data_IF_539473605122
#
_entry.id   IF_539473605122
#
_cell.length_a   1.000
_cell.length_b   1.000
_cell.length_c   1.000
_cell.angle_alpha   90.00
_cell.angle_beta   90.00
_cell.angle_gamma   90.00
#
_symmetry.space_group_name_H-M   'P 1'
#
loop_
_entity.id
_entity.type
_entity.pdbx_description
1 polymer ?
#
# COMPACT_ATOMS: atom_id res chain seq x y z
N UNK A 1 13.85 -0.05 6.83
CA UNK A 1 13.29 -1.38 6.81
C UNK A 1 13.79 -2.23 5.63
N UNK A 2 14.96 -3.51 5.43
CA UNK A 2 14.91 -4.25 4.31
C UNK A 2 13.87 -5.61 4.77
N UNK A 3 12.64 -5.60 4.67
CA UNK A 3 11.71 -6.32 4.70
C UNK A 3 10.89 -7.07 2.93
N UNK A 4 11.18 -7.79 2.40
CA UNK A 4 10.87 -7.87 0.91
C UNK A 4 9.36 -8.44 1.79
N UNK A 5 8.97 -9.20 1.94
CA UNK A 5 7.76 -10.02 2.68
C UNK A 5 7.65 -9.62 4.29
N UNK A 6 6.79 -9.24 5.16
CA UNK A 6 6.28 -9.00 6.35
C UNK A 6 4.87 -10.25 6.73
N UNK A 7 5.07 -10.22 7.33
CA UNK A 7 3.97 -11.67 7.64
C UNK A 7 3.94 -11.67 9.53
N UNK A 8 2.42 -11.12 9.10
CA UNK A 8 1.98 -10.88 11.17
C UNK A 8 0.53 -11.64 11.06
N UNK A 9 0.11 -12.04 11.96
CA UNK A 9 -0.59 -13.25 12.85
C UNK A 9 -1.13 -13.08 13.82
N UNK A 10 -2.72 -13.10 14.10
CA UNK A 10 -3.03 -12.96 15.46
C UNK A 10 -3.88 -13.90 15.61
N UNK A 11 -5.27 -14.41 16.50
CA UNK A 11 -6.01 -15.56 17.00
C UNK A 11 -6.98 -15.89 15.50
N UNK A 12 -7.08 -15.15 14.63
CA UNK A 12 -8.32 -15.51 13.28
C UNK A 12 -7.66 -15.12 12.19
N UNK A 13 -6.72 -14.24 11.97
CA UNK A 13 -5.96 -14.42 10.45
C UNK A 13 -4.53 -14.30 11.05
N UNK A 14 -4.05 -14.82 9.30
CA UNK A 14 -2.50 -14.86 9.09
C UNK A 14 -2.82 -13.57 7.69
N UNK A 15 -1.86 -12.41 8.07
CA UNK A 15 -1.57 -11.69 7.08
C UNK A 15 -0.15 -11.68 6.10
N UNK A 16 0.22 -11.77 4.90
CA UNK A 16 1.23 -11.82 4.53
C UNK A 16 0.77 -10.17 3.66
N UNK A 17 1.96 -9.64 3.80
CA UNK A 17 2.50 -8.01 3.09
C UNK A 17 3.58 -8.11 1.95
N UNK A 18 3.16 -7.99 1.11
CA UNK A 18 4.62 -7.41 0.05
C UNK A 18 5.38 -6.65 0.61
N UNK A 19 5.45 -6.03 1.54
CA UNK A 19 5.91 -4.79 1.93
C UNK A 19 7.08 -3.92 0.81
N UNK A 20 7.88 -4.59 0.13
CA UNK A 20 9.18 -4.20 -0.66
C UNK A 20 8.10 -3.68 -2.21
N UNK A 21 7.24 -4.76 -2.60
CA UNK A 21 5.81 -4.16 -3.97
C UNK A 21 5.04 -2.84 -3.47
N UNK A 22 4.96 -3.09 -2.07
CA UNK A 22 3.82 -2.22 -1.66
C UNK A 22 5.31 -0.37 -1.64
N UNK A 23 6.49 -1.04 -1.26
CA UNK A 23 7.02 0.51 -1.43
C UNK A 23 7.69 1.12 -2.83
N UNK A 24 7.66 -0.02 -3.59
CA UNK A 24 7.76 0.05 -5.04
C UNK A 24 6.69 0.91 -5.94
N UNK A 25 5.98 0.20 -5.75
CA UNK A 25 4.39 0.59 -6.29
C UNK A 25 4.08 2.36 -5.91
N UNK A 26 4.37 2.12 -4.27
CA UNK A 26 4.60 4.25 -4.04
C UNK A 26 5.41 4.56 -4.97
N UNK A 27 6.67 4.41 -4.70
CA UNK A 27 7.54 5.16 -5.70
C UNK A 27 7.11 5.27 -6.85
N UNK A 28 6.37 4.32 -7.94
CA UNK A 28 5.86 4.93 -8.99
C UNK A 28 5.06 5.56 -8.80
N UNK A 29 3.76 5.26 -7.87
CA UNK A 29 2.65 5.81 -7.77
C UNK A 29 2.88 7.85 -7.65
N UNK A 30 3.39 7.98 -7.08
CA UNK A 30 4.80 9.51 -6.44
C UNK A 30 5.24 10.06 -7.49
N UNK A 31 5.71 9.04 -8.54
CA UNK A 31 6.50 9.75 -9.90
C UNK A 31 5.25 9.61 -11.03
N UNK A 32 4.30 9.21 -11.29
CA UNK A 32 3.84 9.67 -11.93
C UNK A 32 2.68 10.44 -11.80
N UNK A 33 1.96 10.61 -10.44
CA UNK A 33 1.01 11.19 -10.19
C UNK A 33 1.47 12.53 -9.30
N UNK A 34 2.13 12.46 -8.91
CA UNK A 34 2.97 14.01 -7.88
C UNK A 34 4.20 14.75 -9.65
N UNK A 35 4.14 14.51 -10.41
CA UNK A 35 5.32 14.67 -11.53
C UNK A 35 6.31 15.00 -10.79
N UNK A 36 7.18 13.79 -10.82
CA UNK A 36 8.40 14.09 -10.31
C UNK A 36 8.96 12.77 -10.48
N UNK A 37 10.58 13.05 -10.64
CA UNK A 37 11.30 11.75 -11.07
C UNK A 37 11.47 10.64 -10.14
N UNK A 38 11.69 9.64 -10.65
CA UNK A 38 12.10 8.60 -9.66
C UNK A 38 12.72 8.37 -8.44
N UNK A 39 14.08 9.30 -8.57
CA UNK A 39 14.48 9.31 -7.34
C UNK A 39 14.12 10.16 -6.59
N UNK A 40 13.65 11.37 -6.79
CA UNK A 40 12.78 12.27 -5.50
C UNK A 40 11.90 11.52 -5.43
N UNK A 41 10.60 11.01 -6.04
CA UNK A 41 9.85 9.61 -5.62
C UNK A 41 10.51 8.61 -4.50
N UNK A 42 11.85 8.15 -4.99
CA UNK A 42 12.50 7.22 -3.40
C UNK A 42 12.80 7.89 -2.29
N UNK A 43 13.16 9.17 -2.33
CA UNK A 43 13.61 9.71 -0.95
C UNK A 43 12.25 10.06 -0.44
N UNK A 44 11.13 10.56 -1.31
CA UNK A 44 9.67 10.79 -0.56
C UNK A 44 9.42 9.30 -0.17
N UNK A 45 9.44 8.05 -0.30
CA UNK A 45 9.32 6.95 0.09
C UNK A 45 10.02 6.50 1.36
N UNK A 46 11.30 6.70 1.20
CA UNK A 46 12.40 6.66 2.34
C UNK A 46 11.89 7.44 3.56
N UNK A 47 11.68 9.22 3.44
CA UNK A 47 11.03 9.29 4.50
C UNK A 47 10.20 10.05 4.75
N UNK A 48 9.04 8.62 4.16
CA UNK A 48 7.94 8.50 4.32
C UNK A 48 7.25 8.22 6.13
N UNK A 49 6.93 9.21 6.83
CA UNK A 49 7.11 8.77 8.58
C UNK A 49 6.29 7.18 8.72
N UNK A 50 5.04 6.88 8.22
CA UNK A 50 4.23 5.75 8.70
C UNK A 50 5.57 4.72 8.56
N UNK A 51 6.34 4.62 6.78
CA UNK A 51 7.42 3.92 6.70
C UNK A 51 8.55 3.21 7.66
N UNK A 52 8.54 3.99 8.59
CA UNK A 52 9.96 4.58 9.15
C UNK A 52 9.42 3.58 11.14
N UNK A 53 7.71 3.69 10.88
CA UNK A 53 7.53 2.75 12.14
C UNK A 53 7.29 1.10 11.83
N UNK A 54 7.68 0.36 13.09
CA UNK A 54 7.95 -1.11 12.70
C UNK A 54 6.53 -1.70 12.57
N UNK A 55 6.72 -2.49 11.66
CA UNK A 55 5.34 -2.85 11.40
C UNK A 55 5.77 -4.80 11.56
N UNK A 56 4.93 -5.05 12.59
CA UNK A 56 4.73 -6.52 13.36
C UNK A 56 3.45 -7.01 14.12
N UNK A 57 2.86 -5.84 13.76
CA UNK A 57 1.12 -6.85 14.34
C UNK A 57 0.13 -6.77 13.15
N UNK A 58 -1.02 -7.42 13.23
CA UNK A 58 -2.09 -7.94 12.35
C UNK A 58 -2.73 -6.00 12.13
N UNK A 59 -2.47 -5.41 13.03
CA UNK A 59 -3.25 -3.80 13.15
C UNK A 59 -2.14 -3.58 12.54
N UNK A 60 -1.04 -3.19 12.61
CA UNK A 60 -0.19 -2.41 12.14
C UNK A 60 -0.28 -2.56 10.67
N UNK A 61 -0.49 -3.89 10.22
CA UNK A 61 -0.49 -4.16 8.27
C UNK A 61 -1.65 -3.77 7.88
N UNK A 62 -2.94 -3.46 8.49
CA UNK A 62 -4.13 -3.55 8.42
C UNK A 62 -3.99 -2.16 8.19
N UNK A 63 -3.63 -1.54 9.09
CA UNK A 63 -3.30 0.07 8.34
C UNK A 63 -3.30 0.76 7.50
N UNK A 64 -1.74 0.13 6.87
CA UNK A 64 -1.80 0.07 5.24
C UNK A 64 -2.82 -0.37 4.29
N UNK A 65 -3.30 -1.43 4.75
CA UNK A 65 -4.40 -1.85 3.62
C UNK A 65 -5.27 -1.22 3.49
N UNK A 66 -5.90 -0.40 4.57
CA UNK A 66 -7.36 0.14 4.72
C UNK A 66 -7.26 1.50 3.18
N UNK A 67 -6.11 1.72 2.96
CA UNK A 67 -6.24 3.07 2.09
C UNK A 67 -5.53 2.70 0.29
N UNK A 68 -5.97 3.00 -0.74
CA UNK A 68 -5.07 2.51 -1.88
C UNK A 68 -3.62 3.34 -1.76
N UNK A 69 -3.05 2.84 -2.50
CA UNK A 69 -1.92 3.26 -2.94
C UNK A 69 -1.58 4.67 -3.63
N UNK A 70 -2.24 5.28 -3.83
CA UNK A 70 -2.92 6.83 -4.62
C UNK A 70 -2.97 7.56 -3.32
N UNK A 71 -3.92 7.12 -2.53
CA UNK A 71 -4.09 8.05 -1.58
C UNK A 71 -2.61 7.97 -0.52
N UNK A 72 -1.79 7.08 -0.46
CA UNK A 72 -0.60 7.33 0.43
C UNK A 72 0.73 7.75 -0.01
N UNK A 73 0.74 7.84 -1.49
CA UNK A 73 1.13 8.67 -2.12
C UNK A 73 0.84 10.10 -2.35
N UNK A 74 -0.50 10.73 -2.17
CA UNK A 74 -0.70 11.75 -2.06
C UNK A 74 -0.17 12.14 -0.63
N UNK A 75 -0.60 11.56 0.07
CA UNK A 75 -0.02 11.89 1.82
C UNK A 75 1.91 12.03 1.99
N UNK A 76 2.46 11.32 1.28
CA UNK A 76 3.52 11.35 1.30
C UNK A 76 4.07 12.44 0.30
N UNK A 77 3.25 13.02 -0.64
CA UNK A 77 3.96 14.22 -1.26
C UNK A 77 3.31 15.67 -0.62
N UNK A 78 2.51 15.58 0.05
CA UNK A 78 1.61 16.72 0.25
C UNK A 78 1.42 16.46 1.98
N UNK A 79 1.78 15.55 2.47
CA UNK A 79 1.09 15.84 4.09
C UNK A 79 -0.49 14.77 4.17
N UNK A 80 -0.64 15.19 5.56
CA UNK A 80 -1.84 14.82 6.68
C UNK A 80 -3.00 15.70 5.36
N UNK A 81 -3.87 15.63 5.25
CA UNK A 81 -4.84 16.33 4.65
C UNK A 81 -5.04 17.26 3.61
N UNK A 82 -4.05 16.74 2.75
CA UNK A 82 -3.40 17.36 1.07
C UNK A 82 -5.07 17.45 0.53
N UNK A 83 -5.87 16.52 0.53
CA UNK A 83 -6.97 17.13 0.07
C UNK A 83 -7.90 18.96 0.03
N UNK A 84 -7.52 19.09 1.35
CA UNK A 84 -7.80 20.88 1.37
C UNK A 84 -7.11 21.89 0.83
N UNK A 85 -6.05 21.26 0.37
CA UNK A 85 -4.79 22.23 -0.32
C UNK A 85 -4.63 22.04 -1.58
N UNK A 86 -5.11 20.16 -1.90
CA UNK A 86 -4.50 20.04 -3.27
C UNK A 86 -6.30 19.38 -3.59
N UNK A 87 -7.42 19.77 -3.75
CA UNK A 87 -8.97 19.35 -3.77
C UNK A 87 -9.14 18.59 -5.21
N UNK A 88 -7.85 18.52 -6.36
CA UNK A 88 -8.16 17.80 -7.72
C UNK A 88 -7.20 16.57 -7.14
N UNK A 89 -6.43 16.46 -6.08
CA UNK A 89 -6.08 15.13 -5.98
C UNK A 89 -7.03 13.86 -4.83
N UNK A 90 -8.00 14.60 -4.52
CA UNK A 90 -9.13 14.13 -3.65
C UNK A 90 -9.67 12.75 -4.30
N UNK A 91 -9.85 12.58 -5.94
CA UNK A 91 -10.30 11.63 -6.60
C UNK A 91 -9.06 10.80 -6.77
N UNK A 92 -9.81 9.73 -7.03
CA UNK A 92 -8.47 8.66 -7.60
C UNK A 92 -8.90 9.08 -9.49
N UNK A 93 -7.36 9.27 -10.31
CA UNK A 93 -7.19 9.55 -11.46
C UNK A 93 -7.93 8.65 -12.59
N UNK A 94 -8.52 9.07 -13.49
CA UNK A 94 -9.15 7.65 -14.31
C UNK A 94 -8.24 6.40 -14.88
N UNK A 95 -6.97 7.01 -14.52
CA UNK A 95 -6.24 6.23 -14.83
C UNK A 95 -5.39 5.29 -13.98
N UNK A 96 -5.83 5.10 -13.13
CA UNK A 96 -5.54 4.28 -11.58
C UNK A 96 -5.42 3.32 -11.75
N UNK A 97 -6.91 3.04 -11.83
CA UNK A 97 -7.25 1.13 -12.00
C UNK A 97 -6.66 0.27 -12.95
N UNK A 98 -6.26 1.28 -14.17
CA UNK A 98 -5.25 0.14 -14.90
C UNK A 98 -4.13 -0.10 -14.43
N UNK A 99 -3.46 1.41 -14.19
CA UNK A 99 -2.12 1.68 -13.78
C UNK A 99 -1.48 0.49 -12.50
N UNK A 100 -2.74 0.60 -11.52
CA UNK A 100 -2.54 -0.52 -10.24
C UNK A 100 -1.97 -1.79 -10.92
N UNK A 101 -3.78 -2.13 -11.47
CA UNK A 101 -4.00 -3.70 -12.18
C UNK A 101 -2.27 -3.98 -12.94
N UNK A 102 -1.88 -3.25 -13.50
CA UNK A 102 -0.94 -3.80 -14.83
C UNK A 102 0.21 -3.80 -13.82
N UNK A 103 0.31 -3.10 -12.60
CA UNK A 103 1.88 -2.79 -11.77
C UNK A 103 2.04 -3.89 -10.86
N UNK A 104 0.94 -4.36 -10.15
CA UNK A 104 0.98 -5.46 -9.71
C UNK A 104 1.02 -7.16 -9.90
N UNK A 105 0.24 -7.03 -11.48
CA UNK A 105 0.51 -8.04 -12.38
C UNK A 105 1.88 -8.58 -12.97
N UNK A 106 2.73 -7.02 -13.12
CA UNK A 106 4.54 -7.55 -12.65
C UNK A 106 5.18 -8.69 -11.87
N UNK A 107 4.14 -8.74 -10.63
CA UNK A 107 4.41 -9.53 -9.43
C UNK A 107 3.89 -10.46 -9.61
N UNK A 108 2.86 -10.80 -10.39
CA UNK A 108 1.83 -11.73 -10.06
C UNK A 108 1.06 -11.66 -9.20
N UNK A 109 0.71 -10.39 -8.58
CA UNK A 109 -0.38 -10.54 -7.52
C UNK A 109 -1.43 -9.40 -8.01
N UNK A 110 -2.40 -9.97 -7.16
CA UNK A 110 -3.87 -9.19 -7.18
C UNK A 110 -3.93 -7.83 -6.25
N UNK A 111 -3.33 -7.99 -5.14
CA UNK A 111 -3.08 -6.85 -4.29
C UNK A 111 -1.63 -6.88 -2.90
N UNK A 112 -1.06 -5.68 -2.41
CA UNK A 112 0.17 -6.11 -1.55
C UNK A 112 -0.38 -6.87 -0.19
N UNK A 113 -1.55 -7.39 -0.31
CA UNK A 113 -1.72 -7.86 1.37
C UNK A 113 -2.28 -9.14 0.59
N UNK A 114 -2.14 -10.80 1.23
CA UNK A 114 -3.08 -11.64 1.39
C UNK A 114 -3.47 -11.93 2.89
N UNK A 115 -5.08 -11.98 3.14
CA UNK A 115 -5.82 -12.12 4.14
C UNK A 115 -6.10 -13.58 4.35
N UNK A 116 -5.62 -14.74 5.45
CA UNK A 116 -6.06 -15.68 5.67
C UNK A 116 -6.29 -16.00 7.12
N UNK A 117 -7.30 -16.62 6.26
CA UNK A 117 -8.57 -16.85 8.38
C UNK A 117 -8.26 -18.23 8.94
N UNK A 118 -7.72 -18.24 9.26
CA UNK A 118 -7.35 -19.25 10.43
C UNK A 118 -8.56 -20.18 11.04
N UNK A 119 -9.69 -19.82 10.85
CA UNK A 119 -11.34 -20.05 11.22
C UNK A 119 -11.23 -21.16 9.98
N UNK A 120 -11.34 -22.51 9.47
CA UNK A 120 -11.58 -23.38 9.00
C UNK A 120 -12.63 -24.09 9.65
N UNK A 121 -13.70 -23.29 9.95
CA UNK A 121 -14.93 -23.45 10.18
C UNK A 121 -14.98 -24.10 9.07
N UNK A 122 -15.30 -25.01 8.30
CA UNK A 122 -16.18 -25.77 7.09
C UNK A 122 -17.49 -25.06 7.50
N UNK A 123 -17.67 -24.45 6.46
CA UNK A 123 -19.06 -24.44 5.52
C UNK A 123 -19.37 -24.99 4.52
N UNK A 124 -19.69 -25.95 4.30
CA UNK A 124 -19.72 -27.11 3.15
C UNK A 124 -21.54 -27.20 4.18
N UNK A 125 -22.38 -26.96 3.06
CA UNK A 125 -23.35 -26.47 2.58
C UNK A 125 -24.41 -25.51 3.55
N UNK A 126 -25.47 -25.08 2.91
CA UNK A 126 -26.75 -25.16 2.08
C UNK A 126 -26.28 -24.20 0.68
#
# INVERSE_FOLDING_TARGET
MNKDIIVTEDEDVKIIFHFKVFCELLKECISIYGNTTIENALQLVKDFHPLQQPISTTDDVVFFSHENIYHWAMLALYGETYWLTHPECEKLPDSYEKWIESALARYALDDCYEFISKNNNVTNKA
#
